data_IF_541162236913
#
_entry.id   IF_541162236913
#
_cell.length_a   1.000
_cell.length_b   1.000
_cell.length_c   1.000
_cell.angle_alpha   90.00
_cell.angle_beta   90.00
_cell.angle_gamma   90.00
#
_symmetry.space_group_name_H-M   'P 1'
#
loop_
_entity.id
_entity.type
_entity.pdbx_description
1 polymer ?
#
# COMPACT_ATOMS: atom_id res chain seq x y z
N UNK A 1 -3.61 -21.86 22.69
CA UNK A 1 -2.29 -21.17 23.26
C UNK A 1 -2.57 -20.69 22.05
N UNK A 2 -3.39 -20.14 20.85
CA UNK A 2 -3.22 -19.33 19.91
C UNK A 2 -4.00 -17.51 20.43
N UNK A 3 -4.83 -17.82 21.36
CA UNK A 3 -5.32 -16.74 22.34
C UNK A 3 -4.46 -15.47 22.70
N UNK A 4 -3.07 -15.80 23.43
CA UNK A 4 -2.19 -15.14 24.04
C UNK A 4 -1.17 -14.15 23.04
N UNK A 5 -0.76 -15.09 22.11
CA UNK A 5 0.06 -14.76 21.23
C UNK A 5 -0.69 -13.64 20.48
N UNK A 6 -1.75 -13.64 19.97
CA UNK A 6 -3.07 -12.35 19.24
C UNK A 6 -2.96 -11.22 20.35
N UNK A 7 -3.40 -11.58 21.82
CA UNK A 7 -3.12 -10.46 22.79
C UNK A 7 -1.63 -9.65 22.86
N UNK A 8 -0.52 -10.54 22.74
CA UNK A 8 0.67 -10.31 23.34
C UNK A 8 0.88 -8.63 22.22
N UNK A 9 0.67 -9.53 20.74
CA UNK A 9 1.11 -8.62 19.59
C UNK A 9 0.08 -7.48 20.14
N UNK A 10 -0.99 -7.47 19.95
CA UNK A 10 -1.99 -6.47 19.89
C UNK A 10 -1.58 -5.01 20.98
N UNK A 11 -1.05 -5.79 22.28
CA UNK A 11 -0.63 -4.96 23.00
C UNK A 11 0.86 -4.41 23.07
N UNK A 12 1.54 -5.38 22.28
CA UNK A 12 3.10 -4.57 21.68
C UNK A 12 2.89 -3.99 20.67
N UNK A 13 1.43 -3.67 19.68
CA UNK A 13 1.74 -2.63 18.92
C UNK A 13 0.64 -1.02 19.28
N UNK A 14 -0.08 -1.59 19.89
CA UNK A 14 -0.66 -0.75 21.34
C UNK A 14 0.35 0.44 21.91
N UNK A 15 1.47 -0.65 22.34
CA UNK A 15 2.62 0.27 23.35
C UNK A 15 3.46 1.21 22.51
N UNK A 16 3.61 0.71 21.31
CA UNK A 16 4.78 1.44 20.23
C UNK A 16 3.68 2.26 19.58
N UNK A 17 2.42 2.54 19.25
CA UNK A 17 1.88 3.57 19.31
C UNK A 17 1.57 5.18 19.77
N UNK A 18 2.25 4.99 21.06
CA UNK A 18 2.09 6.12 21.62
C UNK A 18 1.93 7.66 20.57
N UNK A 19 1.42 8.51 21.25
CA UNK A 19 1.18 9.60 20.05
C UNK A 19 2.37 10.47 19.87
N UNK A 20 3.81 10.06 20.40
CA UNK A 20 4.56 11.17 20.72
C UNK A 20 5.68 11.31 19.37
N UNK A 21 5.19 10.96 18.09
CA UNK A 21 5.78 11.49 17.26
C UNK A 21 5.18 13.03 16.83
N UNK A 22 5.90 13.84 16.04
CA UNK A 22 5.34 15.21 15.86
C UNK A 22 5.02 14.81 14.70
N UNK A 23 3.84 15.55 14.69
CA UNK A 23 2.97 16.43 13.29
C UNK A 23 3.44 17.13 12.46
N UNK A 24 3.85 16.68 11.48
CA UNK A 24 4.36 17.26 10.22
C UNK A 24 3.58 18.27 10.01
N UNK A 25 2.99 19.75 10.53
CA UNK A 25 2.02 20.24 10.47
C UNK A 25 2.48 21.11 8.80
N UNK A 26 1.73 21.25 7.60
CA UNK A 26 1.55 21.78 6.40
C UNK A 26 2.16 21.27 5.04
N UNK A 27 1.26 19.86 5.17
CA UNK A 27 1.30 19.50 3.46
C UNK A 27 0.37 20.28 2.66
N UNK A 28 1.28 21.21 1.50
CA UNK A 28 0.01 21.63 0.32
C UNK A 28 -1.17 20.60 -0.45
N UNK A 29 -1.52 20.72 -0.85
CA UNK A 29 -2.61 19.56 -1.61
C UNK A 29 -1.64 18.88 -2.42
N UNK A 30 -1.22 17.99 -2.21
CA UNK A 30 -0.23 17.16 -2.76
C UNK A 30 -0.56 16.14 -4.04
N UNK A 31 -0.18 16.06 -5.15
CA UNK A 31 -0.12 14.98 -5.93
C UNK A 31 -0.10 13.97 -5.33
N UNK A 32 -0.58 12.73 -5.70
CA UNK A 32 -0.21 11.59 -5.31
C UNK A 32 1.36 10.82 -5.35
N UNK A 33 1.71 11.57 -6.22
CA UNK A 33 3.15 11.18 -6.39
C UNK A 33 3.91 11.96 -5.31
N UNK A 34 3.63 13.30 -4.73
CA UNK A 34 4.33 13.91 -3.63
C UNK A 34 4.22 12.86 -2.18
N UNK A 35 2.97 12.81 -2.41
CA UNK A 35 2.61 11.78 -0.97
C UNK A 35 3.02 10.36 -0.55
N UNK A 36 4.06 9.86 -2.07
CA UNK A 36 4.32 8.39 -2.38
C UNK A 36 6.04 8.59 -2.27
N UNK A 37 6.60 10.01 -2.64
CA UNK A 37 8.04 10.50 -1.79
C UNK A 37 8.03 10.90 -0.58
N UNK A 38 6.84 11.26 0.16
CA UNK A 38 7.03 11.43 1.40
C UNK A 38 7.08 10.15 2.28
N UNK A 39 6.47 9.27 1.74
CA UNK A 39 6.57 7.90 2.29
C UNK A 39 7.73 7.66 1.98
N UNK A 40 8.31 7.21 1.14
CA UNK A 40 9.48 7.05 0.60
C UNK A 40 11.07 7.49 1.46
N UNK A 41 10.54 8.29 1.21
CA UNK A 41 12.00 9.24 1.66
C UNK A 41 12.11 10.16 3.09
N UNK A 42 11.13 9.99 3.71
CA UNK A 42 10.74 9.95 5.17
C UNK A 42 10.43 9.27 5.96
N UNK A 43 9.13 8.45 5.35
CA UNK A 43 8.59 7.10 6.22
C UNK A 43 9.37 6.05 6.80
N UNK A 44 9.80 5.33 5.42
CA UNK A 44 9.98 4.23 5.16
C UNK A 44 11.77 3.93 5.31
N UNK A 45 12.77 5.25 5.67
CA UNK A 45 13.60 5.26 6.60
C UNK A 45 14.03 5.33 7.84
N UNK A 46 12.66 6.20 8.13
CA UNK A 46 12.54 6.00 9.75
C UNK A 46 12.04 4.56 10.83
N UNK A 47 11.60 3.62 9.61
CA UNK A 47 11.01 2.37 9.84
C UNK A 47 11.99 1.33 10.58
N UNK A 48 11.83 0.60 12.00
CA UNK A 48 12.74 0.37 12.59
C UNK A 48 13.27 -1.51 11.48
N UNK A 49 14.66 -1.41 11.59
CA UNK A 49 15.33 -2.74 10.48
C UNK A 49 15.09 -4.04 10.93
N UNK A 50 14.36 -4.50 12.33
CA UNK A 50 14.69 -5.39 12.89
C UNK A 50 13.35 -6.59 12.93
N UNK A 51 12.04 -5.40 12.62
CA UNK A 51 11.29 -6.05 13.21
C UNK A 51 9.79 -5.67 11.66
N UNK A 52 9.06 -6.21 11.81
CA UNK A 52 7.86 -6.42 10.43
C UNK A 52 6.63 -5.07 11.38
N UNK A 53 7.04 -3.63 10.43
CA UNK A 53 6.36 -2.57 10.20
C UNK A 53 5.32 -2.67 9.43
N UNK A 54 3.58 -2.35 9.83
CA UNK A 54 2.45 -2.43 9.12
C UNK A 54 2.75 -0.82 9.19
N UNK A 55 2.38 0.13 8.17
CA UNK A 55 1.75 1.46 7.73
C UNK A 55 0.55 1.44 7.40
N UNK A 56 -0.31 1.54 7.95
CA UNK A 56 -2.49 1.35 7.37
C UNK A 56 -2.60 2.63 6.91
N UNK A 57 -3.94 2.60 6.92
CA UNK A 57 -4.73 4.05 7.25
C UNK A 57 -4.51 5.34 6.43
N UNK A 58 -4.42 5.05 4.95
CA UNK A 58 -3.49 5.96 4.03
C UNK A 58 -4.75 7.23 3.54
N UNK A 59 -4.05 7.89 3.15
CA UNK A 59 -5.18 9.09 2.36
C UNK A 59 -5.80 8.40 1.31
N UNK A 60 -6.83 9.16 0.81
CA UNK A 60 -7.86 8.82 -0.21
C UNK A 60 -7.51 8.59 -1.07
N UNK A 61 -6.57 9.88 -1.52
CA UNK A 61 -5.63 9.91 -2.47
C UNK A 61 -4.41 9.21 -2.78
N UNK A 62 -4.52 8.25 -1.81
CA UNK A 62 -2.99 7.01 -2.19
C UNK A 62 -4.11 5.50 -2.23
N UNK A 63 -5.12 6.01 -2.28
CA UNK A 63 -6.48 4.46 -2.02
C UNK A 63 -6.24 3.43 -3.24
N UNK A 64 -5.59 3.69 -4.44
CA UNK A 64 -5.36 2.79 -5.37
C UNK A 64 -6.90 2.01 -5.36
N UNK A 65 -7.07 0.36 -5.24
CA UNK A 65 -7.77 -0.06 -4.96
C UNK A 65 -9.04 -0.62 -4.01
N UNK A 66 -8.55 0.57 -2.79
CA UNK A 66 -8.83 0.57 -1.45
C UNK A 66 -10.38 0.86 -1.53
N UNK A 67 -10.88 0.69 -0.79
CA UNK A 67 -12.48 1.13 -0.09
C UNK A 67 -11.92 2.44 0.85
N UNK A 68 -12.48 3.36 0.70
CA UNK A 68 -12.44 4.40 1.47
C UNK A 68 -13.27 4.14 3.04
N UNK A 69 -13.07 4.42 4.05
CA UNK A 69 -13.26 4.31 5.16
C UNK A 69 -13.92 5.72 5.54
N UNK A 70 -15.17 6.58 5.46
CA UNK A 70 -15.48 7.82 6.30
C UNK A 70 -15.34 7.65 7.64
N UNK A 71 -14.90 9.27 7.88
CA UNK A 71 -14.11 9.69 8.83
C UNK A 71 -13.72 11.22 8.90
N UNK A 72 -13.21 11.28 10.14
CA UNK A 72 -12.27 12.74 10.36
C UNK A 72 -11.05 12.68 10.96
N UNK A 73 -10.24 12.42 9.87
CA UNK A 73 -9.90 12.41 8.28
C UNK A 73 -10.66 11.25 7.62
N UNK A 74 -10.86 11.25 6.30
CA UNK A 74 -10.85 10.09 5.82
C UNK A 74 -10.21 9.04 5.38
N UNK A 75 -9.89 7.98 5.39
CA UNK A 75 -8.74 7.40 4.98
C UNK A 75 -9.27 6.08 3.98
N UNK A 76 -8.10 5.42 3.03
CA UNK A 76 -8.10 4.42 2.82
C UNK A 76 -7.90 3.37 3.68
N UNK A 77 -8.84 2.13 3.87
CA UNK A 77 -8.24 1.00 4.09
C UNK A 77 -7.51 0.08 3.44
N UNK A 78 -6.21 1.09 3.36
CA UNK A 78 -4.83 0.46 2.89
C UNK A 78 -4.12 0.09 3.77
N UNK A 79 -2.94 -1.46 3.76
CA UNK A 79 -1.91 -1.35 4.41
C UNK A 79 -0.90 -2.13 3.75
N UNK A 80 0.44 -1.66 4.24
CA UNK A 80 1.32 -2.01 3.79
C UNK A 80 2.58 -2.54 4.74
N UNK A 81 3.40 -3.74 4.13
CA UNK A 81 3.96 -4.57 5.73
C UNK A 81 5.12 -3.77 4.89
N UNK A 82 6.41 -3.67 5.67
CA UNK A 82 8.09 -3.18 5.44
C UNK A 82 8.55 -4.74 6.43
N UNK A 83 9.77 -4.72 6.17
CA UNK A 83 10.77 -5.07 6.82
C UNK A 83 11.84 -4.24 6.92
N UNK A 84 12.45 -3.97 7.56
CA UNK A 84 13.18 -2.44 7.05
C UNK A 84 13.17 -1.58 6.81
N UNK A 85 13.47 -1.36 5.54
CA UNK A 85 13.32 -0.21 4.30
C UNK A 85 13.12 -1.08 3.07
N UNK A 86 12.22 -1.98 3.46
CA UNK A 86 11.78 -2.91 1.62
C UNK A 86 10.10 -3.35 2.27
N UNK A 87 9.45 -2.92 1.13
CA UNK A 87 7.60 -2.94 1.46
C UNK A 87 7.91 -4.46 1.11
N UNK A 88 7.33 -5.01 1.42
CA UNK A 88 7.17 -6.71 1.39
C UNK A 88 5.91 -6.91 0.83
N UNK A 89 4.62 -6.26 1.21
CA UNK A 89 3.41 -6.61 0.87
C UNK A 89 2.49 -5.01 0.78
N UNK A 90 1.71 -5.40 -0.29
CA UNK A 90 0.49 -4.02 -0.05
C UNK A 90 -1.05 -5.07 -0.12
N UNK A 91 -1.64 -4.08 0.87
CA UNK A 91 -3.13 -4.76 0.91
C UNK A 91 -4.10 -4.19 0.71
N UNK A 92 -5.36 -4.33 0.51
CA UNK A 92 -6.54 -3.54 0.44
C UNK A 92 -7.54 -4.55 1.34
N UNK A 93 -8.57 -3.48 1.75
CA UNK A 93 -10.13 -3.51 1.91
C UNK A 93 -10.43 -3.27 0.51
N UNK A 94 -10.98 -4.54 -0.66
CA UNK A 94 -11.39 -3.80 -2.04
C UNK A 94 -12.27 -3.18 -2.04
N UNK A 95 -12.40 -2.42 -3.23
CA UNK A 95 -13.45 -1.58 -3.31
C UNK A 95 -14.23 -2.69 -4.36
N UNK A 96 -15.41 -2.54 -4.14
CA UNK A 96 -16.42 -3.08 -4.43
C UNK A 96 -17.22 -2.66 -5.29
N UNK A 97 -17.37 -0.95 -5.17
CA UNK A 97 -18.26 -0.17 -6.21
C UNK A 97 -17.96 0.12 -7.54
N UNK A 98 -18.55 -0.44 -8.36
CA UNK A 98 -17.87 -0.47 -10.03
C UNK A 98 -18.17 1.70 -10.50
N UNK A 99 -19.21 2.03 -9.86
CA UNK A 99 -19.13 3.48 -9.99
C UNK A 99 -17.67 4.14 -9.61
N UNK A 100 -17.91 3.73 -8.12
CA UNK A 100 -16.40 4.17 -7.84
C UNK A 100 -15.02 4.05 -8.34
N UNK A 101 -15.08 2.88 -8.82
CA UNK A 101 -13.84 2.42 -9.24
C UNK A 101 -13.74 2.88 -11.15
N UNK A 102 -14.72 2.88 -11.59
CA UNK A 102 -14.76 4.00 -13.01
C UNK A 102 -14.04 5.19 -12.72
N UNK A 103 -14.70 6.20 -11.75
CA UNK A 103 -14.61 7.73 -11.63
C UNK A 103 -13.73 7.57 -11.26
N UNK A 104 -12.65 6.56 -10.52
CA UNK A 104 -11.57 6.76 -10.17
C UNK A 104 -10.57 6.44 -11.12
N UNK A 105 -10.29 5.22 -12.34
CA UNK A 105 -10.09 5.31 -13.44
C UNK A 105 -9.84 6.52 -14.52
N UNK A 106 -11.02 6.99 -14.22
CA UNK A 106 -11.30 8.58 -15.36
C UNK A 106 -10.64 9.49 -14.81
N UNK A 107 -10.34 9.15 -13.78
CA UNK A 107 -9.91 10.62 -12.79
C UNK A 107 -8.39 10.92 -12.68
N UNK A 108 -7.83 8.86 -12.91
CA UNK A 108 -5.94 9.01 -13.07
C UNK A 108 -6.01 9.32 -14.35
N UNK A 109 -6.56 8.88 -15.97
CA UNK A 109 -6.53 9.08 -16.83
C UNK A 109 -6.65 10.67 -17.45
N UNK A 110 -7.16 11.59 -16.53
CA UNK A 110 -7.08 13.12 -16.93
C UNK A 110 -5.86 13.55 -16.19
N UNK A 111 -5.55 13.09 -15.63
CA UNK A 111 -4.17 13.35 -14.65
C UNK A 111 -3.07 12.97 -15.54
N UNK A 112 -3.14 11.85 -16.27
CA UNK A 112 -2.18 11.36 -17.20
C UNK A 112 -1.90 12.30 -18.73
N UNK A 113 -3.39 12.57 -19.42
CA UNK A 113 -3.24 13.39 -20.07
C UNK A 113 -2.65 15.05 -19.57
N UNK A 114 -3.01 15.56 -18.52
CA UNK A 114 -2.45 16.81 -17.81
C UNK A 114 -0.74 16.62 -18.11
N UNK A 115 -0.09 15.43 -17.83
CA UNK A 115 0.74 15.11 -17.76
C UNK A 115 1.81 14.89 -18.85
N UNK A 116 0.86 14.90 -20.04
CA UNK A 116 1.32 14.45 -21.26
C UNK A 116 1.27 13.15 -21.34
N UNK A 117 0.80 12.15 -20.79
CA UNK A 117 1.06 10.42 -21.00
C UNK A 117 0.36 9.98 -21.18
N UNK A 118 0.24 8.98 -22.43
CA UNK A 118 -0.78 7.69 -22.67
C UNK A 118 -1.73 7.70 -21.75
N UNK A 119 -3.02 8.04 -22.15
CA UNK A 119 -4.05 7.80 -21.27
C UNK A 119 -4.49 6.00 -21.46
N UNK A 120 -4.61 5.59 -20.35
CA UNK A 120 -4.76 3.75 -20.00
C UNK A 120 -6.16 3.53 -20.87
N UNK A 121 -6.46 2.43 -21.44
CA UNK A 121 -8.40 2.10 -21.32
C UNK A 121 -8.77 1.85 -20.48
N UNK A 122 -9.69 1.95 -20.04
CA UNK A 122 -10.58 1.52 -18.75
C UNK A 122 -11.05 -0.02 -18.97
N UNK A 123 -9.94 -1.01 -18.16
CA UNK A 123 -10.22 -2.50 -17.52
C UNK A 123 -12.47 -2.43 -17.55
N UNK A 124 -12.35 -2.35 -18.71
CA UNK A 124 -14.35 -3.20 -18.66
C UNK A 124 -14.51 -4.54 -18.63
N UNK A 125 -13.17 -5.17 -18.60
CA UNK A 125 -14.18 -6.91 -17.58
C UNK A 125 -14.06 -6.63 -16.08
N UNK A 126 -12.98 -5.69 -15.53
CA UNK A 126 -12.71 -5.36 -14.00
C UNK A 126 -14.25 -4.78 -13.88
N UNK A 127 -14.57 -3.42 -14.49
CA UNK A 127 -15.65 -2.88 -13.65
C UNK A 127 -16.89 -4.09 -14.18
N UNK A 128 -17.22 -4.56 -15.07
CA UNK A 128 -18.40 -5.47 -15.28
C UNK A 128 -18.69 -6.54 -14.31
N UNK A 129 -17.31 -7.05 -13.77
CA UNK A 129 -17.21 -8.03 -12.73
C UNK A 129 -17.75 -8.10 -11.30
N UNK A 130 -17.29 -5.73 -11.13
CA UNK A 130 -17.64 -5.60 -9.40
C UNK A 130 -19.24 -5.33 -10.33
N UNK A 131 -19.75 -5.03 -11.19
CA UNK A 131 -21.22 -4.62 -11.46
C UNK A 131 -22.29 -6.00 -11.32
N UNK A 132 -21.51 -7.44 -11.95
CA UNK A 132 -21.97 -8.76 -11.19
C UNK A 132 -22.02 -9.07 -9.78
N UNK A 133 -21.02 -8.19 -8.78
CA UNK A 133 -21.08 -8.17 -7.40
C UNK A 133 -19.75 -9.02 -6.81
N UNK A 134 -18.82 -8.50 -6.26
CA UNK A 134 -17.85 -8.78 -5.75
C UNK A 134 -18.37 -9.31 -4.38
N UNK A 135 -18.01 -9.76 -3.34
CA UNK A 135 -18.41 -9.55 -2.03
C UNK A 135 -17.58 -8.77 -1.20
N UNK A 136 -18.10 -8.45 -0.05
CA UNK A 136 -16.56 -7.94 0.58
C UNK A 136 -15.26 -8.71 0.90
N UNK A 137 -14.32 -8.14 0.78
CA UNK A 137 -13.07 -9.24 0.86
C UNK A 137 -11.70 -8.19 0.92
N UNK A 138 -10.52 -8.74 1.23
CA UNK A 138 -9.57 -7.98 1.14
C UNK A 138 -8.59 -8.78 0.56
N UNK A 139 -7.84 -8.28 -0.24
CA UNK A 139 -6.62 -8.38 -0.66
C UNK A 139 -5.24 -8.11 -0.31
N UNK A 140 -4.38 -9.06 -0.40
CA UNK A 140 -3.17 -8.54 -0.50
C UNK A 140 -1.92 -9.09 -1.05
N UNK A 141 -1.00 -8.23 -1.90
CA UNK A 141 0.31 -8.89 -2.63
C UNK A 141 1.33 -8.92 -2.13
N UNK A 142 2.34 -10.24 -1.82
CA UNK A 142 3.16 -10.22 -1.43
C UNK A 142 4.44 -10.39 -2.28
N UNK A 143 5.18 -9.54 -2.25
CA UNK A 143 6.66 -9.81 -3.04
C UNK A 143 7.41 -10.81 -2.71
N UNK A 144 7.27 -11.89 -2.92
CA UNK A 144 7.88 -13.49 -2.42
C UNK A 144 9.58 -13.45 -2.92
N UNK A 145 10.33 -12.53 -3.98
CA UNK A 145 11.43 -11.94 -4.19
C UNK A 145 12.37 -11.54 -3.26
N UNK A 146 11.33 -10.36 -2.60
CA UNK A 146 12.08 -9.48 -1.62
C UNK A 146 11.50 -10.38 -0.38
N UNK A 147 11.03 -10.81 -0.15
CA UNK A 147 10.88 -11.60 1.16
C UNK A 147 12.03 -12.74 1.34
N UNK A 148 12.16 -13.27 0.42
CA UNK A 148 13.22 -14.18 -0.09
C UNK A 148 14.57 -13.40 0.51
N UNK A 149 14.90 -12.10 -0.41
CA UNK A 149 16.30 -11.51 0.07
C UNK A 149 16.17 -11.16 1.84
N UNK A 150 15.00 -10.23 1.90
CA UNK A 150 15.02 -10.05 3.85
C UNK A 150 15.37 -11.72 4.74
N UNK A 151 15.04 -12.36 4.14
CA UNK A 151 15.29 -13.92 4.74
C UNK A 151 16.25 -14.77 5.05
N UNK A 152 16.92 -14.17 3.51
CA UNK A 152 18.61 -14.66 3.51
C UNK A 152 19.54 -13.55 3.41
N UNK A 153 19.29 -12.01 3.76
CA UNK A 153 19.55 -11.36 3.76
C UNK A 153 20.93 -10.70 3.21
N UNK A 154 19.98 -10.91 1.39
CA UNK A 154 20.46 -10.88 0.19
C UNK A 154 20.20 -9.26 -0.07
N UNK A 155 21.18 -8.22 -0.67
CA UNK A 155 21.15 -7.53 -0.98
C UNK A 155 20.21 -6.93 -2.33
N UNK A 156 20.31 -8.35 -3.33
CA UNK A 156 20.30 -7.96 -4.68
C UNK A 156 19.34 -9.11 -5.37
N UNK A 157 18.31 -8.91 -5.57
CA UNK A 157 17.29 -9.54 -6.34
C UNK A 157 17.93 -10.59 -7.31
N UNK A 158 18.77 -10.47 -7.92
CA UNK A 158 19.41 -11.39 -8.77
C UNK A 158 20.04 -12.58 -8.10
N UNK A 159 20.19 -12.28 -6.67
CA UNK A 159 20.96 -13.53 -5.96
C UNK A 159 19.79 -14.21 -4.86
N UNK A 160 18.43 -14.21 -5.47
CA UNK A 160 17.31 -15.15 -5.27
C UNK A 160 16.62 -15.36 -6.03
N UNK A 161 17.36 -15.21 -7.48
CA UNK A 161 16.58 -15.82 -8.79
C UNK A 161 17.30 -16.74 -9.26
N UNK A 162 17.02 -17.99 -9.84
CA UNK A 162 17.80 -19.19 -10.57
C UNK A 162 18.28 -18.56 -11.81
N UNK A 163 17.97 -17.47 -12.29
CA UNK A 163 18.60 -17.20 -13.51
C UNK A 163 18.54 -15.50 -13.35
N UNK A 164 19.65 -14.63 -13.21
CA UNK A 164 19.25 -13.43 -12.87
C UNK A 164 19.09 -12.97 -14.59
N UNK A 165 18.85 -11.87 -14.50
CA UNK A 165 18.67 -10.76 -15.95
C UNK A 165 20.04 -10.36 -16.84
N UNK A 166 21.22 -10.40 -16.26
CA UNK A 166 22.21 -10.65 -17.24
C UNK A 166 22.36 -11.96 -17.74
N UNK A 167 21.71 -12.96 -17.81
CA UNK A 167 22.05 -14.26 -18.07
C UNK A 167 21.37 -14.77 -19.13
N UNK A 168 21.06 -13.47 -19.87
CA UNK A 168 20.50 -13.59 -21.40
C UNK A 168 21.54 -14.17 -22.37
#
# INVERSE_FOLDING_TARGET
QEGIESRVLEKQLAERNAPDRPVVEGAPAAGTNQLDDLVGQVIQPALPGECFTIVHDFLPEQAALARIRPGDPPVAERFEVYLSQSELANGYRELTDANEQRARFERENRLREARGMTVAPLDSRLLEALRHGLPECSGVALGVDRLLMAVTRLDRIDAVLSFGSGRS
#
